data_IF_343862482896
#
_entry.id   IF_343862482896
#
_cell.length_a   1.000
_cell.length_b   1.000
_cell.length_c   1.000
_cell.angle_alpha   90.00
_cell.angle_beta   90.00
_cell.angle_gamma   90.00
#
_symmetry.space_group_name_H-M   'P 1'
#
loop_
_entity.id
_entity.type
_entity.pdbx_description
1 polymer ?
#
# COMPACT_ATOMS: atom_id res chain seq x y z
N UNK A 1 0.36 16.18 -2.61
CA UNK A 1 -0.37 14.80 -2.25
C UNK A 1 0.56 13.79 -1.08
N UNK A 2 -0.36 13.21 -0.23
CA UNK A 2 0.00 12.57 1.04
C UNK A 2 0.64 11.57 0.65
N UNK A 3 1.72 11.00 0.85
CA UNK A 3 2.59 9.53 0.92
C UNK A 3 1.83 9.06 2.41
N UNK A 4 1.58 7.33 2.12
CA UNK A 4 0.81 6.67 2.72
C UNK A 4 1.98 5.25 3.00
N UNK A 5 3.00 5.76 4.07
CA UNK A 5 4.05 4.73 4.16
C UNK A 5 3.45 3.43 4.18
N UNK A 6 4.01 2.43 4.28
CA UNK A 6 3.55 0.73 5.25
C UNK A 6 3.62 0.74 6.53
N UNK A 7 2.94 0.25 6.92
CA UNK A 7 2.88 0.06 8.63
C UNK A 7 2.97 -1.50 8.85
N UNK A 8 4.05 -1.76 10.51
CA UNK A 8 4.22 -2.92 10.70
C UNK A 8 6.02 -2.93 10.82
N UNK A 9 5.87 -4.10 11.19
CA UNK A 9 7.67 -4.12 11.64
C UNK A 9 8.76 -4.41 10.15
N UNK A 10 9.33 -3.63 9.69
CA UNK A 10 10.43 -4.22 8.35
C UNK A 10 10.88 -5.81 8.76
N UNK A 11 11.08 -6.44 9.75
CA UNK A 11 11.73 -7.95 10.06
C UNK A 11 10.62 -8.56 10.36
N UNK A 12 9.09 -8.49 9.60
CA UNK A 12 8.23 -9.76 10.04
C UNK A 12 8.29 -10.86 9.06
N UNK A 13 7.72 -12.16 9.14
CA UNK A 13 7.80 -12.93 8.24
C UNK A 13 6.81 -13.01 7.47
N UNK A 14 5.86 -11.73 7.29
CA UNK A 14 4.87 -12.17 6.49
C UNK A 14 4.39 -10.68 5.41
N UNK A 15 4.93 -9.87 4.40
CA UNK A 15 4.48 -8.94 3.91
C UNK A 15 2.87 -9.28 2.68
N UNK A 16 2.36 -7.97 3.19
CA UNK A 16 1.05 -7.64 2.34
C UNK A 16 1.75 -6.12 1.31
N UNK A 17 1.13 -6.84 0.01
CA UNK A 17 1.36 -5.47 -0.92
C UNK A 17 -0.05 -4.64 -1.75
N UNK A 18 -0.31 -4.36 -1.21
CA UNK A 18 -1.45 -3.60 -2.59
C UNK A 18 -0.99 -3.15 -3.59
N UNK A 19 -2.32 -2.34 -4.39
CA UNK A 19 -2.23 -1.60 -5.43
C UNK A 19 -1.73 -0.09 -5.21
N UNK A 20 -2.40 0.24 -4.64
CA UNK A 20 -2.58 1.77 -4.40
C UNK A 20 -3.68 2.00 -2.97
N UNK A 21 -3.49 3.31 -2.73
CA UNK A 21 -4.27 3.76 -1.49
C UNK A 21 -5.44 4.48 -1.82
N UNK A 22 -6.48 4.08 -1.12
CA UNK A 22 -7.57 4.74 -1.61
C UNK A 22 -7.78 6.18 -0.62
N UNK A 23 -9.50 6.58 -0.86
CA UNK A 23 -10.18 7.87 -0.22
C UNK A 23 -9.82 7.66 1.03
N UNK A 24 -10.04 6.45 1.78
CA UNK A 24 -10.17 6.03 2.87
C UNK A 24 -8.43 6.15 3.62
N UNK A 25 -7.38 5.55 2.98
CA UNK A 25 -6.10 5.60 3.12
C UNK A 25 -5.58 6.85 3.10
N UNK A 26 -5.79 8.10 2.12
CA UNK A 26 -5.52 9.24 2.02
C UNK A 26 -6.17 10.43 3.31
N UNK A 27 -7.44 9.65 3.47
CA UNK A 27 -7.77 10.76 4.96
C UNK A 27 -7.02 10.54 5.73
N UNK A 28 -6.54 9.12 6.39
CA UNK A 28 -6.25 8.55 6.97
C UNK A 28 -4.22 8.59 7.81
N UNK A 29 -4.09 8.16 6.64
CA UNK A 29 -2.62 8.01 6.53
C UNK A 29 -2.14 7.10 6.80
N UNK A 30 -2.79 5.89 6.52
CA UNK A 30 -2.26 4.50 6.71
C UNK A 30 -3.21 3.73 5.97
N UNK A 31 -2.07 2.29 5.61
CA UNK A 31 -2.87 1.38 4.91
C UNK A 31 -4.09 1.00 5.15
N UNK A 32 -4.93 0.12 4.25
CA UNK A 32 -5.79 -0.89 4.32
C UNK A 32 -6.77 -0.19 5.42
N UNK A 33 -7.13 0.65 5.22
CA UNK A 33 -8.37 1.75 6.46
C UNK A 33 -9.49 1.46 5.73
N UNK A 34 -9.66 1.40 4.69
CA UNK A 34 -10.74 1.76 3.81
C UNK A 34 -11.59 0.42 3.96
N UNK A 35 -12.96 0.14 3.25
CA UNK A 35 -14.08 -0.69 3.14
C UNK A 35 -13.02 -1.96 2.97
N UNK A 36 -12.15 -1.92 1.78
CA UNK A 36 -11.30 -3.68 1.68
C UNK A 36 -10.46 -3.72 2.99
N UNK A 37 -9.91 -2.68 3.30
CA UNK A 37 -9.21 -2.75 4.96
C UNK A 37 -9.61 -3.74 5.42
N UNK A 38 -11.15 -2.91 5.71
CA UNK A 38 -11.76 -3.36 7.19
C UNK A 38 -11.77 -5.27 6.57
N UNK A 39 -12.44 -5.71 5.40
CA UNK A 39 -12.66 -6.54 5.29
C UNK A 39 -10.99 -7.89 5.18
N UNK A 40 -10.05 -7.13 4.73
CA UNK A 40 -8.62 -7.80 5.37
C UNK A 40 -8.18 -7.59 6.43
N UNK A 41 -8.76 -7.09 7.37
CA UNK A 41 -8.62 -7.21 8.78
C UNK A 41 -9.55 -8.60 9.04
N UNK A 42 -10.47 -8.49 9.06
CA UNK A 42 -11.52 -9.63 9.76
C UNK A 42 -10.66 -10.46 8.65
N UNK A 43 -10.38 -11.30 7.65
CA UNK A 43 -9.49 -12.01 6.83
C UNK A 43 -8.39 -12.54 7.68
N UNK A 44 -7.47 -11.72 7.96
CA UNK A 44 -6.58 -12.03 8.69
C UNK A 44 -6.90 -12.53 9.91
N UNK A 45 -7.85 -12.07 10.96
CA UNK A 45 -8.74 -12.67 12.11
C UNK A 45 -9.11 -13.77 11.76
N UNK A 46 -9.62 -14.52 11.02
CA UNK A 46 -10.01 -15.61 10.57
C UNK A 46 -9.31 -16.88 10.45
N UNK A 47 -8.07 -15.74 9.65
CA UNK A 47 -6.85 -16.78 9.20
C UNK A 47 -6.19 -17.25 10.43
N UNK A 48 -5.69 -16.16 11.42
CA UNK A 48 -5.08 -16.29 12.71
C UNK A 48 -4.15 -15.49 12.56
N UNK A 49 -4.05 -14.82 11.63
CA UNK A 49 -2.80 -13.82 11.38
C UNK A 49 -2.75 -12.63 12.09
N UNK A 50 -1.92 -12.21 13.02
CA UNK A 50 -1.66 -11.18 13.79
C UNK A 50 -1.36 -9.84 12.76
N UNK A 51 -2.30 -8.76 12.46
CA UNK A 51 -2.14 -7.71 11.70
C UNK A 51 -0.95 -7.13 11.84
N UNK A 52 -0.43 -6.99 13.15
CA UNK A 52 0.40 -6.22 13.93
C UNK A 52 2.06 -6.98 13.68
N UNK A 53 1.85 -8.28 13.59
CA UNK A 53 3.11 -8.96 13.05
C UNK A 53 3.52 -8.86 11.70
N UNK A 54 2.19 -8.28 10.76
CA UNK A 54 3.22 -8.27 9.44
C UNK A 54 3.38 -6.89 8.94
N UNK A 55 4.09 -6.75 7.83
CA UNK A 55 4.13 -5.55 7.11
C UNK A 55 3.46 -5.11 5.94
N UNK A 56 2.57 -4.38 5.70
CA UNK A 56 0.93 -3.84 5.09
C UNK A 56 1.42 -2.96 4.23
N UNK A 57 1.85 -2.94 3.29
CA UNK A 57 2.16 -1.76 2.46
C UNK A 57 1.04 -1.45 1.09
N UNK A 58 1.57 -0.68 -0.09
CA UNK A 58 1.19 -0.56 -1.65
C UNK A 58 2.24 -0.34 -2.17
N UNK A 59 2.01 -1.10 -3.43
CA UNK A 59 3.22 -1.00 -4.49
C UNK A 59 3.35 0.92 -4.75
N UNK A 60 2.02 1.66 -4.99
CA UNK A 60 1.97 3.07 -5.10
C UNK A 60 1.75 3.40 -3.66
N UNK A 61 2.71 4.58 -3.47
CA UNK A 61 2.66 5.07 -1.96
C UNK A 61 1.29 6.83 -1.77
N UNK A 62 0.51 6.93 -3.21
CA UNK A 62 0.26 7.97 -2.54
C UNK A 62 -1.05 7.72 -3.83
N UNK A 63 -2.58 8.28 -3.36
CA UNK A 63 -3.52 8.11 -4.03
C UNK A 63 -3.94 8.45 -5.39
N UNK A 64 -4.15 7.38 -6.32
CA UNK A 64 -4.12 8.35 -7.81
C UNK A 64 -5.22 9.42 -7.95
N UNK A 65 -4.89 10.23 -8.62
CA UNK A 65 -5.51 11.24 -9.38
C UNK A 65 -7.05 10.15 -10.11
N UNK A 66 -8.08 10.78 -9.31
CA UNK A 66 -9.34 9.80 -10.22
C UNK A 66 -9.24 8.32 -10.05
N UNK A 67 -8.61 7.48 -8.87
CA UNK A 67 -8.31 6.40 -8.82
C UNK A 67 -7.59 5.64 -10.12
N UNK A 68 -7.04 6.57 -11.29
CA UNK A 68 -6.13 5.94 -12.25
C UNK A 68 -5.01 5.64 -11.65
N UNK A 69 -4.75 4.11 -11.84
CA UNK A 69 -2.99 3.63 -11.59
C UNK A 69 -1.80 4.03 -13.02
N UNK A 70 -2.52 4.20 -13.67
CA UNK A 70 -1.96 4.09 -14.90
C UNK A 70 -1.29 5.97 -14.94
N UNK A 71 -1.67 6.60 -14.14
CA UNK A 71 -0.68 7.97 -13.90
C UNK A 71 1.07 7.16 -13.63
N UNK A 72 1.25 6.19 -12.44
CA UNK A 72 2.40 5.58 -12.07
C UNK A 72 2.96 4.29 -12.87
N UNK A 73 1.75 3.50 -13.40
CA UNK A 73 2.00 2.44 -13.47
C UNK A 73 2.05 2.63 -15.54
N UNK A 74 3.54 2.24 -15.88
CA UNK A 74 3.29 2.16 -17.60
C UNK A 74 3.12 0.24 -17.72
N UNK A 75 2.65 -0.14 -18.24
CA UNK A 75 2.27 -1.87 -18.27
C UNK A 75 3.03 -1.85 -19.82
N UNK A 76 3.35 -0.91 -20.74
CA UNK A 76 3.58 -1.32 -22.08
C UNK A 76 5.04 -1.41 -22.08
N UNK A 77 5.61 -0.56 -20.54
CA UNK A 77 7.36 -0.75 -20.34
C UNK A 77 7.41 -1.90 -19.60
N UNK A 78 8.60 -2.73 -20.33
CA UNK A 78 9.33 -4.47 -19.00
C UNK A 78 10.21 -3.53 -18.41
N UNK A 79 10.33 -2.00 -18.05
CA UNK A 79 11.30 -1.40 -16.96
C UNK A 79 10.24 -0.54 -16.23
N UNK A 80 10.52 -0.60 -14.73
CA UNK A 80 9.45 0.21 -13.90
C UNK A 80 9.37 2.08 -14.54
N UNK A 81 8.54 2.58 -14.27
CA UNK A 81 8.64 4.03 -14.37
C UNK A 81 9.44 4.21 -12.69
N UNK A 82 10.51 5.05 -12.92
CA UNK A 82 11.07 5.87 -11.72
C UNK A 82 10.93 7.17 -11.43
N UNK A 83 9.67 7.17 -10.90
CA UNK A 83 9.65 8.46 -10.41
C UNK A 83 10.84 8.97 -9.91
N UNK A 84 10.85 10.56 -9.15
CA UNK A 84 11.81 11.38 -8.70
C UNK A 84 11.69 10.56 -6.92
N UNK A 85 10.20 10.65 -6.75
CA UNK A 85 9.58 9.96 -5.37
C UNK A 85 10.41 8.21 -4.91
N UNK A 86 10.67 7.63 -5.54
CA UNK A 86 10.63 6.31 -6.31
C UNK A 86 12.11 6.03 -5.10
N UNK A 87 12.97 6.79 -5.04
CA UNK A 87 14.22 6.85 -4.26
C UNK A 87 14.13 7.20 -2.85
N UNK A 88 13.29 7.48 -2.89
CA UNK A 88 13.01 7.74 -1.06
C UNK A 88 12.44 6.75 -0.54
N UNK A 89 11.90 5.44 -1.18
CA UNK A 89 10.80 4.68 -0.14
C UNK A 89 11.82 3.02 -0.18
N UNK A 90 13.30 3.12 -0.08
CA UNK A 90 14.33 2.00 -0.12
C UNK A 90 14.77 2.30 1.51
N UNK A 91 14.83 3.78 2.24
CA UNK A 91 15.66 4.33 3.22
C UNK A 91 14.80 3.60 4.43
#
# INVERSE_FOLDING_TARGET
MRQIPGDGHKNCFIAFVGEAPGAGEDRVGKPFVGPAGKLFTELLTETGIIRTQCYITNVIKERPPNNDEKVFIDISKKTPIVTDRYIEYEQ
#
